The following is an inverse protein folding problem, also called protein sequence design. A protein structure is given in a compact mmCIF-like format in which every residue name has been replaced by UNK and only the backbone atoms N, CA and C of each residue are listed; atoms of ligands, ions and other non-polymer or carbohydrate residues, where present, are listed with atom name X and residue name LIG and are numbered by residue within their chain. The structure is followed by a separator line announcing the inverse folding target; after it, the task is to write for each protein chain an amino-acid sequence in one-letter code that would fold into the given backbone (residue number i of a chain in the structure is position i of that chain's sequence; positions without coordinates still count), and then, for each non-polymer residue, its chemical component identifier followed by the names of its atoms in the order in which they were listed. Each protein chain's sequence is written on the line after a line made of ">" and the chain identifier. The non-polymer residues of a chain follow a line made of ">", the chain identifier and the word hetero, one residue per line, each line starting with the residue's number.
data_IF_290003738176
#
_entry.id   IF_290003738176
#
_cell.length_a   1.000
_cell.length_b   1.000
_cell.length_c   1.000
_cell.angle_alpha   90.00
_cell.angle_beta   90.00
_cell.angle_gamma   90.00
#
_symmetry.space_group_name_H-M   'P 1'
#
loop_
_entity.id
_entity.type
_entity.pdbx_description
1 polymer ?
#
# COMPACT_ATOMS: atom_id res chain seq x y z
N UNK A 1 -11.22 -25.31 -7.50
CA UNK A 1 -11.19 -23.55 -7.42
C UNK A 1 -12.03 -23.44 -7.05
N UNK A 2 -11.53 -22.19 -6.03
CA UNK A 2 -12.33 -21.53 -5.04
C UNK A 2 -12.63 -20.34 -5.49
N UNK A 3 -13.91 -20.06 -5.95
CA UNK A 3 -14.27 -18.63 -6.48
C UNK A 3 -14.23 -17.21 -5.80
N UNK A 4 -12.90 -16.62 -5.69
CA UNK A 4 -12.31 -15.56 -5.20
C UNK A 4 -13.17 -14.13 -5.61
N UNK A 5 -13.83 -13.91 -5.22
CA UNK A 5 -14.61 -12.57 -5.60
C UNK A 5 -14.14 -11.57 -5.94
N UNK A 6 -12.90 -11.27 -5.91
CA UNK A 6 -12.05 -10.34 -5.94
C UNK A 6 -10.98 -10.75 -6.52
N UNK A 7 -10.23 -9.93 -7.78
CA UNK A 7 -9.01 -10.03 -8.26
C UNK A 7 -7.83 -9.30 -7.83
N UNK A 8 -7.02 -9.44 -7.53
CA UNK A 8 -5.86 -8.11 -6.74
C UNK A 8 -5.19 -7.78 -7.84
N UNK A 9 -5.10 -6.65 -8.43
CA UNK A 9 -3.60 -6.38 -9.75
C UNK A 9 -2.53 -5.62 -9.21
N UNK A 10 -1.58 -5.78 -8.83
CA UNK A 10 -0.57 -5.04 -8.07
C UNK A 10 -0.55 -4.13 -8.95
N UNK A 11 -0.61 -2.20 -8.21
CA UNK A 11 0.20 -1.11 -9.11
C UNK A 11 1.39 -0.91 -9.86
N UNK A 12 1.46 0.13 -10.82
CA UNK A 12 2.55 -0.22 -11.48
C UNK A 12 3.96 0.75 -10.66
N UNK A 13 4.92 0.30 -11.28
CA UNK A 13 6.27 0.30 -10.52
C UNK A 13 6.21 1.73 -10.49
N UNK A 14 6.08 2.54 -11.55
CA UNK A 14 5.81 4.09 -11.40
C UNK A 14 5.21 4.49 -10.25
N UNK A 15 4.21 3.77 -9.29
CA UNK A 15 3.66 4.70 -8.50
C UNK A 15 3.90 4.34 -6.97
N UNK A 16 4.44 2.93 -7.03
CA UNK A 16 4.66 2.35 -6.25
C UNK A 16 6.28 2.33 -5.90
N UNK A 17 7.12 2.77 -6.94
CA UNK A 17 8.80 2.86 -6.22
C UNK A 17 8.87 4.55 -6.35
N UNK A 18 9.84 4.44 -5.13
CA UNK A 18 10.41 6.00 -5.21
C UNK A 18 11.84 6.09 -6.19
N UNK A 19 11.82 7.38 -6.39
CA UNK A 19 12.93 7.07 -7.35
C UNK A 19 12.95 6.69 -8.64
N UNK A 20 11.69 5.96 -9.12
CA UNK A 20 11.74 5.05 -10.08
C UNK A 20 11.66 5.92 -11.89
N UNK A 21 11.03 7.09 -11.67
CA UNK A 21 11.30 7.71 -12.81
C UNK A 21 12.26 8.73 -12.92
N UNK A 22 13.29 9.18 -13.45
CA UNK A 22 14.16 9.30 -13.93
C UNK A 22 13.96 10.89 -13.76
N UNK A 23 14.52 12.08 -12.89
CA UNK A 23 14.27 13.24 -13.74
C UNK A 23 12.98 14.06 -13.56
N UNK A 24 11.73 13.10 -12.68
CA UNK A 24 10.67 13.28 -11.65
C UNK A 24 10.87 13.07 -10.36
N UNK A 25 10.68 14.49 -10.14
CA UNK A 25 11.10 14.89 -8.70
C UNK A 25 9.68 14.36 -7.89
N UNK A 26 8.68 14.21 -8.05
CA UNK A 26 7.04 13.62 -7.56
C UNK A 26 7.36 11.83 -8.08
N UNK A 27 8.36 11.14 -8.36
CA UNK A 27 7.84 10.18 -8.09
C UNK A 27 8.28 9.34 -6.92
N UNK A 28 7.58 9.73 -5.45
CA UNK A 28 7.45 9.40 -4.61
C UNK A 28 5.86 8.55 -4.07
N UNK A 29 5.75 7.44 -3.68
CA UNK A 29 4.44 7.33 -3.41
C UNK A 29 3.37 8.00 -2.29
N UNK A 30 4.36 8.55 -1.00
CA UNK A 30 4.05 9.57 -0.03
C UNK A 30 3.32 11.14 -0.62
N UNK A 31 4.09 10.99 -1.73
CA UNK A 31 3.29 12.56 -1.92
C UNK A 31 1.99 12.48 -2.25
N UNK A 32 1.37 11.21 -2.80
CA UNK A 32 -0.03 11.00 -3.05
C UNK A 32 -0.65 10.96 -2.02
N UNK A 33 -0.01 9.80 -1.43
CA UNK A 33 -0.72 9.61 0.12
C UNK A 33 -0.90 10.87 1.01
N UNK A 34 -0.21 12.13 0.93
CA UNK A 34 -0.23 13.25 1.41
C UNK A 34 -1.13 13.91 0.78
N UNK A 35 -1.16 14.07 -0.14
CA UNK A 35 -2.41 14.52 -1.13
C UNK A 35 -3.59 14.07 -0.50
N UNK A 36 -3.78 12.32 -0.55
CA UNK A 36 -5.24 11.99 -0.32
C UNK A 36 -5.47 12.38 0.95
N UNK A 37 -4.50 12.39 2.37
CA UNK A 37 -5.31 13.11 3.44
C UNK A 37 -5.63 13.77 3.41
N UNK A 38 -5.00 15.24 2.99
CA UNK A 38 -5.94 16.23 2.57
C UNK A 38 -6.66 16.30 1.89
N UNK A 39 -7.09 15.47 1.18
CA UNK A 39 -8.77 15.08 0.05
C UNK A 39 -9.61 14.78 0.85
N UNK A 40 -9.37 13.50 1.96
CA UNK A 40 -9.84 12.63 2.76
C UNK A 40 -11.24 13.31 3.68
N UNK A 41 -12.51 13.29 3.51
CA UNK A 41 -13.36 14.09 4.68
C UNK A 41 -13.24 13.42 6.16
N UNK A 42 -12.97 12.11 6.15
CA UNK A 42 -12.50 11.36 7.46
C UNK A 42 -10.97 11.61 7.42
N UNK A 43 -10.28 12.61 7.22
CA UNK A 43 -8.40 12.52 7.87
C UNK A 43 -8.79 14.06 8.13
N UNK A 44 -9.36 14.79 7.33
CA UNK A 44 -9.77 16.12 7.51
C UNK A 44 -10.65 16.21 8.91
N UNK A 45 -11.75 15.45 9.34
CA UNK A 45 -12.16 15.95 10.35
C UNK A 45 -11.31 15.73 11.49
N UNK A 46 -10.84 14.23 11.39
CA UNK A 46 -9.64 13.92 12.57
C UNK A 46 -8.30 14.61 12.75
N UNK A 47 -8.05 16.03 12.06
CA UNK A 47 -6.77 16.59 11.95
C UNK A 47 -7.82 18.07 12.48
N UNK A 48 -9.08 18.04 13.21
CA UNK A 48 -9.95 19.43 13.06
C UNK A 48 -9.58 20.31 11.92
N UNK A 49 -9.69 19.74 10.67
CA UNK A 49 -9.71 20.80 9.76
C UNK A 49 -8.08 21.15 8.85
N UNK A 50 -7.22 20.92 9.85
CA UNK A 50 -5.92 21.38 10.05
C UNK A 50 -5.12 20.24 8.64
N UNK A 51 -4.32 21.22 8.12
CA UNK A 51 -3.63 20.78 6.91
C UNK A 51 -2.56 19.50 7.48
N UNK A 52 -2.79 18.79 6.55
CA UNK A 52 -1.64 17.48 6.91
C UNK A 52 0.06 18.23 6.27
N UNK A 53 1.23 18.26 6.50
CA UNK A 53 2.13 18.96 6.03
C UNK A 53 3.35 17.44 6.09
N UNK A 54 4.07 17.76 5.01
CA UNK A 54 5.28 16.48 5.50
C UNK A 54 6.12 17.10 6.43
N UNK A 55 6.87 16.80 7.21
CA UNK A 55 7.95 16.92 8.19
C UNK A 55 9.23 17.95 7.96
N UNK A 56 9.61 18.85 8.61
CA UNK A 56 10.84 19.81 8.04
C UNK A 56 12.40 18.90 7.79
N UNK A 57 11.92 18.11 8.52
CA UNK A 57 13.16 16.73 8.04
C UNK A 57 13.39 15.46 7.96
N UNK A 58 13.72 15.01 7.11
CA UNK A 58 13.56 13.09 7.23
C UNK A 58 14.82 12.35 8.06
N UNK A 59 15.09 12.57 9.07
CA UNK A 59 16.27 12.46 9.58
C UNK A 59 15.28 12.23 10.99
N UNK A 60 15.59 11.10 11.31
CA UNK A 60 15.37 10.45 12.83
C UNK A 60 13.92 10.04 12.87
N UNK A 61 13.20 9.55 12.15
CA UNK A 61 12.12 8.59 13.26
C UNK A 61 10.56 9.46 13.01
N UNK A 62 10.63 10.34 12.44
CA UNK A 62 9.31 11.52 11.97
C UNK A 62 8.72 10.68 11.51
N UNK A 63 7.22 11.19 11.86
CA UNK A 63 5.94 11.40 11.33
C UNK A 63 5.90 11.29 9.31
N UNK A 64 5.77 10.69 8.48
CA UNK A 64 5.66 10.98 7.53
C UNK A 64 4.56 12.21 7.06
N UNK A 65 3.51 12.37 7.64
CA UNK A 65 2.74 13.75 8.03
C UNK A 65 2.01 13.99 8.88
N UNK A 66 2.28 15.62 9.22
CA UNK A 66 1.60 15.99 10.17
C UNK A 66 0.96 17.02 10.36
N UNK A 67 -0.05 16.77 11.22
CA UNK A 67 -1.11 17.88 11.31
C UNK A 67 -0.77 18.49 12.98
N UNK A 68 -1.16 19.68 13.64
CA UNK A 68 -1.48 19.78 14.98
C UNK A 68 -1.79 18.46 15.97
N UNK A 69 -3.11 18.52 15.33
CA UNK A 69 -3.91 17.20 16.42
C UNK A 69 -3.41 15.83 15.99
N UNK A 70 -2.81 15.55 15.01
CA UNK A 70 -2.82 14.02 14.22
C UNK A 70 -1.57 14.09 13.46
N UNK A 71 -0.71 12.74 13.72
CA UNK A 71 0.44 12.15 13.18
C UNK A 71 0.08 11.45 12.46
N UNK A 72 1.16 10.69 10.98
CA UNK A 72 0.49 9.35 10.97
C UNK A 72 1.75 8.89 10.01
N UNK A 73 1.88 7.77 9.72
CA UNK A 73 3.32 7.29 9.12
C UNK A 73 2.45 6.78 8.02
N UNK A 74 3.10 6.76 6.52
CA UNK A 74 2.35 5.89 5.52
C UNK A 74 4.00 4.60 5.16
N UNK A 75 3.15 3.35 5.01
CA UNK A 75 3.35 2.21 5.04
C UNK A 75 3.02 1.37 3.44
N UNK A 76 3.87 0.71 2.92
CA UNK A 76 3.45 0.35 2.28
C UNK A 76 3.38 -1.33 2.07
N UNK A 77 2.42 -2.09 2.03
CA UNK A 77 2.02 -3.37 2.59
C UNK A 77 1.90 -4.01 1.33
N UNK A 78 3.70 -4.46 0.51
CA UNK A 78 3.89 -4.98 -0.18
C UNK A 78 5.15 -5.65 0.30
N UNK A 79 5.19 -7.19 -0.53
CA UNK A 79 6.41 -7.77 -0.34
C UNK A 79 7.56 -7.22 -0.59
N UNK A 80 8.76 -7.43 -0.36
CA UNK A 80 9.96 -7.09 -0.55
C UNK A 80 11.12 -7.29 -1.95
N UNK A 81 10.32 -8.50 -2.39
CA UNK A 81 10.38 -9.27 -3.12
C UNK A 81 9.80 -8.84 -4.39
N UNK A 82 8.84 -8.52 -4.38
CA UNK A 82 7.59 -7.66 -5.48
C UNK A 82 8.39 -6.57 -5.98
N UNK A 83 8.61 -5.95 -4.64
CA UNK A 83 8.89 -4.22 -5.09
C UNK A 83 10.30 -4.62 -5.68
N UNK A 84 10.96 -5.49 -5.48
CA UNK A 84 12.40 -5.97 -6.27
C UNK A 84 12.36 -6.07 -7.80
N UNK A 85 11.45 -7.31 -7.79
CA UNK A 85 10.69 -7.55 -9.15
C UNK A 85 9.93 -6.66 -9.66
N UNK A 86 9.35 -5.79 -9.22
CA UNK A 86 8.87 -4.45 -9.85
C UNK A 86 9.82 -3.14 -10.61
N UNK A 87 11.28 -3.20 -9.30
CA UNK A 87 12.36 -2.33 -10.02
C UNK A 87 12.66 -3.05 -10.77
N UNK A 88 12.94 -4.40 -11.62
CA UNK A 88 13.80 -5.09 -12.18
C UNK A 88 13.18 -5.51 -13.48
N UNK A 89 11.88 -5.74 -13.44
CA UNK A 89 11.14 -6.12 -14.18
C UNK A 89 10.25 -5.22 -15.61
N UNK A 90 10.02 -4.20 -14.48
CA UNK A 90 9.33 -2.82 -15.02
C UNK A 90 10.02 -1.99 -16.25
N UNK A 91 9.75 -1.82 -17.53
CA UNK A 91 10.26 -0.93 -18.08
C UNK A 91 10.91 0.34 -17.97
N UNK A 92 12.35 1.31 -17.45
CA UNK A 92 12.61 2.47 -17.00
C UNK A 92 11.40 3.13 -17.82
N UNK A 93 11.22 5.01 -16.62
CA UNK A 93 10.70 5.56 -17.79
C UNK A 93 11.58 7.03 -17.28
N UNK A 94 11.58 7.86 -17.67
CA UNK A 94 12.21 9.49 -17.55
C UNK A 94 11.36 10.76 -18.44
N UNK A 95 11.70 11.41 -17.97
CA UNK A 95 11.52 13.14 -18.16
C UNK A 95 11.96 13.62 -18.33
N UNK A 96 13.41 13.28 -19.83
CA UNK A 96 14.21 14.09 -19.91
C UNK A 96 13.84 15.90 -19.99
N UNK A 97 12.78 16.43 -20.29
CA UNK A 97 12.27 17.89 -20.53
C UNK A 97 11.13 17.78 -20.33
N UNK A 98 10.15 18.97 -19.89
CA UNK A 98 8.82 19.14 -19.58
C UNK A 98 7.98 18.98 -20.93
N UNK A 99 7.35 17.85 -21.16
CA UNK A 99 6.12 17.40 -21.80
C UNK A 99 6.36 16.14 -22.55
N UNK A 100 7.78 15.45 -22.55
CA UNK A 100 8.79 14.28 -22.91
C UNK A 100 8.44 13.24 -21.62
N UNK A 101 7.90 12.41 -22.17
CA UNK A 101 7.81 11.10 -21.61
C UNK A 101 8.83 10.02 -22.11
N UNK A 102 10.45 9.32 -21.81
CA UNK A 102 10.86 8.88 -22.66
C UNK A 102 11.17 6.90 -21.76
N UNK A 103 10.83 5.87 -22.57
CA UNK A 103 10.93 4.38 -22.18
C UNK A 103 12.00 4.16 -22.76
N UNK A 104 12.25 3.25 -21.69
CA UNK A 104 13.69 1.94 -22.31
C UNK A 104 13.47 0.42 -21.67
N UNK A 105 14.06 -0.01 -22.00
CA UNK A 105 14.08 -1.13 -21.59
C UNK A 105 14.23 -2.00 -20.00
N UNK A 106 13.35 -2.88 -19.34
CA UNK A 106 13.62 -3.50 -18.00
C UNK A 106 15.13 -3.48 -17.87
N UNK A 107 15.28 -3.08 -16.60
CA UNK A 107 17.24 -3.61 -16.27
C UNK A 107 17.39 -4.95 -16.20
N UNK A 108 16.37 -5.87 -15.98
CA UNK A 108 16.11 -7.52 -16.34
C UNK A 108 15.34 -7.84 -17.52
N UNK A 109 15.38 -7.66 -18.95
CA UNK A 109 15.03 -8.62 -19.68
C UNK A 109 15.20 -9.95 -19.72
N UNK A 110 13.88 -10.72 -20.04
CA UNK A 110 13.75 -12.00 -19.76
C UNK A 110 13.87 -13.04 -19.00
N UNK A 111 14.00 -11.83 -17.78
CA UNK A 111 13.93 -13.02 -16.28
C UNK A 111 12.46 -13.00 -15.50
N UNK A 112 12.14 -13.92 -15.27
CA UNK A 112 11.76 -14.47 -14.34
C UNK A 112 11.88 -14.17 -12.83
N UNK A 113 10.83 -13.72 -11.97
CA UNK A 113 11.19 -13.13 -10.68
C UNK A 113 10.05 -14.18 -9.57
N UNK A 114 10.49 -15.24 -8.93
CA UNK A 114 9.54 -15.12 -7.90
C UNK A 114 9.29 -13.80 -6.40
N UNK A 115 7.82 -13.91 -6.21
CA UNK A 115 7.53 -12.35 -5.83
C UNK A 115 6.55 -13.27 -4.72
N UNK A 116 6.60 -12.37 -3.36
CA UNK A 116 5.73 -12.62 -2.60
C UNK A 116 4.46 -12.45 -2.89
N UNK A 117 3.68 -12.59 -3.05
CA UNK A 117 1.94 -12.12 -2.62
C UNK A 117 1.05 -12.04 -1.47
N UNK A 118 1.92 -10.80 -0.12
CA UNK A 118 1.42 -10.09 0.96
C UNK A 118 -0.15 -11.00 1.07
N UNK A 119 -1.47 -11.05 0.22
CA UNK A 119 -2.76 -11.09 0.54
C UNK A 119 -3.01 -12.40 0.50
N UNK A 120 -1.85 -13.31 0.05
CA UNK A 120 -2.07 -14.66 -0.32
C UNK A 120 -1.66 -15.24 0.67
N UNK A 121 -0.02 -15.03 1.06
CA UNK A 121 0.62 -15.32 2.29
C UNK A 121 -0.19 -15.39 3.66
N UNK A 122 -0.64 -13.64 3.86
CA UNK A 122 -0.98 -13.73 5.26
C UNK A 122 -2.67 -14.30 5.64
N UNK A 123 -3.05 -14.34 4.19
CA UNK A 123 -4.58 -15.14 4.46
C UNK A 123 -4.30 -16.78 5.16
N UNK A 124 -3.05 -17.07 5.14
CA UNK A 124 -3.21 -18.68 5.43
C UNK A 124 -2.22 -18.60 6.71
N UNK A 125 -1.87 -17.43 7.31
CA UNK A 125 -1.80 -17.42 8.92
C UNK A 125 -2.30 -17.31 9.93
N UNK A 126 -2.72 -17.80 11.18
CA UNK A 126 -2.88 -17.52 12.22
C UNK A 126 -1.85 -16.75 13.07
N UNK A 127 -2.84 -16.44 13.93
CA UNK A 127 -2.17 -14.99 14.97
C UNK A 127 -1.34 -15.76 15.56
N UNK A 128 -1.51 -17.04 16.30
CA UNK A 128 -0.30 -18.01 17.13
C UNK A 128 0.94 -18.37 16.01
N UNK A 129 0.37 -18.36 14.52
CA UNK A 129 1.79 -18.58 13.61
C UNK A 129 2.73 -17.36 13.78
N UNK A 130 1.90 -16.22 13.60
CA UNK A 130 2.57 -14.56 13.76
C UNK A 130 3.52 -14.45 14.35
N UNK A 131 3.09 -14.98 15.78
CA UNK A 131 3.90 -14.67 17.19
C UNK A 131 4.91 -15.52 16.87
N UNK A 132 4.85 -16.85 16.77
CA UNK A 132 5.39 -17.92 16.78
C UNK A 132 6.76 -17.77 15.68
N UNK A 133 6.10 -17.14 14.77
CA UNK A 133 7.13 -16.62 13.30
C UNK A 133 8.29 -15.60 14.03
N UNK A 134 7.43 -14.52 14.66
CA UNK A 134 8.22 -13.65 15.29
C UNK A 134 9.18 -13.84 16.03
N UNK A 135 9.03 -14.45 17.19
CA UNK A 135 9.93 -14.95 18.62
C UNK A 135 10.89 -15.95 18.12
N UNK A 136 10.99 -16.68 16.51
CA UNK A 136 11.90 -17.84 16.03
C UNK A 136 12.99 -17.04 14.83
N UNK A 137 12.80 -15.88 14.45
CA UNK A 137 13.33 -15.32 13.90
C UNK A 137 13.82 -14.29 14.23
N UNK A 138 14.35 -13.11 15.34
CA UNK A 138 14.51 -12.58 15.84
C UNK A 138 15.65 -11.04 14.78
N UNK A 139 16.12 -11.85 13.65
CA UNK A 139 17.28 -11.32 12.88
C UNK A 139 17.13 -11.87 11.49
N UNK A 140 16.76 -11.11 10.22
CA UNK A 140 16.46 -10.87 9.11
C UNK A 140 18.03 -11.89 8.13
N UNK A 141 18.01 -13.17 8.10
CA UNK A 141 19.01 -13.98 7.64
C UNK A 141 19.56 -14.10 6.13
N UNK A 142 18.40 -13.64 5.28
CA UNK A 142 18.33 -14.04 3.81
C UNK A 142 17.08 -13.16 3.14
N UNK A 143 17.60 -13.34 1.84
CA UNK A 143 15.94 -12.43 1.12
C UNK A 143 15.45 -13.41 0.56
N UNK A 144 14.25 -14.54 1.28
CA UNK A 144 13.69 -15.27 0.76
C UNK A 144 11.76 -14.82 1.39
N UNK A 145 11.18 -15.91 1.19
CA UNK A 145 9.54 -15.68 1.82
C UNK A 145 8.94 -15.44 3.01
N UNK A 146 10.35 -16.01 3.97
CA UNK A 146 10.35 -15.69 5.34
C UNK A 146 10.90 -14.15 5.91
N UNK A 147 11.24 -13.36 4.71
CA UNK A 147 11.61 -12.24 4.96
C UNK A 147 10.74 -11.22 4.66
N UNK A 148 9.77 -11.78 3.83
CA UNK A 148 8.87 -11.07 3.61
C UNK A 148 7.51 -10.88 4.57
N UNK A 149 7.69 -12.04 5.85
CA UNK A 149 6.35 -11.93 6.22
C UNK A 149 7.50 -11.32 7.13
N UNK A 150 8.62 -11.20 7.23
CA UNK A 150 9.36 -10.64 8.63
C UNK A 150 9.13 -8.89 8.37
N UNK A 151 9.29 -8.52 6.99
CA UNK A 151 9.10 -7.27 7.06
C UNK A 151 8.04 -6.32 7.00
N UNK A 152 6.68 -7.71 6.70
CA UNK A 152 5.69 -6.95 6.76
C UNK A 152 5.33 -6.91 8.65
N UNK A 153 5.40 -8.04 8.97
CA UNK A 153 5.57 -7.98 10.24
C UNK A 153 6.27 -6.63 11.15
N UNK A 154 7.53 -6.16 11.03
CA UNK A 154 8.05 -5.42 11.10
C UNK A 154 7.68 -3.61 11.22
N UNK A 155 7.03 -3.71 9.77
CA UNK A 155 5.80 -2.45 9.19
C UNK A 155 5.04 -2.49 10.46
N UNK A 156 4.00 -3.06 10.60
CA UNK A 156 3.14 -3.34 11.36
C UNK A 156 3.51 -3.37 13.20
N UNK A 157 4.07 -3.66 12.94
CA UNK A 157 5.26 -3.21 14.69
C UNK A 157 5.13 -1.40 14.84
N UNK A 158 5.24 -0.84 13.80
CA UNK A 158 5.44 0.32 13.91
C UNK A 158 4.84 1.61 14.84
N UNK A 159 5.79 1.96 16.13
CA UNK A 159 4.77 2.38 17.20
C UNK A 159 4.36 3.51 16.78
N UNK A 160 3.50 3.65 16.12
CA UNK A 160 2.92 5.53 15.56
C UNK A 160 1.53 4.84 14.90
N UNK A 161 0.49 6.00 14.67
CA UNK A 161 -0.68 5.49 13.85
C UNK A 161 -0.07 5.57 11.84
N UNK A 162 -0.61 4.69 11.85
CA UNK A 162 -0.37 4.25 10.42
C UNK A 162 -1.21 4.13 9.30
N UNK A 163 -1.23 4.56 7.93
CA UNK A 163 -1.57 4.35 7.07
C UNK A 163 -0.77 3.06 5.83
N UNK A 164 -1.68 1.87 6.18
CA UNK A 164 -0.84 1.05 5.38
C UNK A 164 -1.80 0.86 3.83
N UNK A 165 -0.60 1.33 2.86
CA UNK A 165 -0.95 1.41 1.73
C UNK A 165 -1.16 -0.43 1.11
N UNK A 166 -2.46 -0.74 0.67
CA UNK A 166 -2.69 -1.95 0.03
C UNK A 166 -2.13 -1.70 -1.28
N UNK A 167 -1.28 -1.75 -2.17
CA UNK A 167 -0.92 -1.20 -3.40
C UNK A 167 -1.47 -2.28 -4.66
N UNK A 168 -2.70 -2.52 -4.62
CA UNK A 168 -3.47 -3.69 -5.41
C UNK A 168 -4.61 -2.65 -5.79
N UNK A 169 -4.77 -2.89 -7.41
CA UNK A 169 -6.41 -2.48 -7.66
C UNK A 169 -7.28 -3.89 -7.88
N UNK A 170 -8.51 -3.60 -6.89
CA UNK A 170 -9.01 -4.57 -6.71
C UNK A 170 -10.10 -4.66 -8.07
N UNK A 171 -10.52 -5.72 -8.58
CA UNK A 171 -11.56 -5.51 -9.30
C UNK A 171 -12.44 -7.26 -8.99
N UNK A 172 -14.08 -7.13 -9.16
CA UNK A 172 -14.82 -7.74 -8.55
C UNK A 172 -14.78 -9.11 -9.91
N UNK A 173 -14.62 -10.39 -9.81
CA UNK A 173 -14.63 -11.17 -10.61
C UNK A 173 -16.24 -11.20 -11.54
N UNK A 174 -16.32 -11.54 -12.64
CA UNK A 174 -17.22 -11.58 -13.24
C UNK A 174 -17.89 -12.65 -13.65
N UNK A 175 -19.51 -12.84 -13.83
CA UNK A 175 -20.19 -13.78 -13.48
C UNK A 175 -20.09 -14.22 -11.61
N UNK A 176 -20.05 -13.36 -10.81
CA UNK A 176 -20.94 -13.24 -9.80
C UNK A 176 -21.80 -12.35 -9.11
N UNK A 177 -22.74 -12.49 -9.21
CA UNK A 177 -23.71 -11.90 -8.57
C UNK A 177 -23.44 -11.28 -7.08
N UNK A 178 -23.11 -9.43 -7.17
CA UNK A 178 -22.34 -8.97 -6.39
C UNK A 178 -23.29 -7.68 -6.01
N UNK A 179 -24.35 -8.42 -4.47
CA UNK A 179 -24.92 -6.88 -4.29
C UNK A 179 -25.06 -5.84 -3.44
N UNK A 180 -23.66 -5.63 -2.80
CA UNK A 180 -22.61 -4.93 -2.18
C UNK A 180 -21.23 -4.86 -2.61
N UNK A 181 -20.91 -4.32 -3.59
CA UNK A 181 -18.98 -4.10 -4.19
C UNK A 181 -18.46 -4.29 -2.80
N UNK A 182 -18.90 -2.86 -1.76
CA UNK A 182 -17.60 -2.64 -0.97
C UNK A 182 -17.91 -3.68 0.61
N UNK A 183 -18.79 -4.06 0.53
CA UNK A 183 -18.72 -5.27 1.69
C UNK A 183 -18.15 -6.76 1.30
N UNK A 184 -18.34 -6.93 -0.51
CA UNK A 184 -17.42 -7.69 -0.39
C UNK A 184 -16.02 -7.61 -0.52
N UNK A 185 -16.00 -6.25 -1.04
CA UNK A 185 -14.44 -5.77 -0.78
C UNK A 185 -13.81 -5.91 0.93
N UNK A 186 -14.52 -5.61 1.99
CA UNK A 186 -14.28 -5.20 3.15
C UNK A 186 -13.88 -7.13 3.17
N UNK A 187 -15.05 -7.98 2.95
CA UNK A 187 -15.05 -9.71 3.58
C UNK A 187 -13.72 -10.12 3.08
N UNK A 188 -13.19 -9.42 1.73
CA UNK A 188 -11.94 -9.85 1.49
C UNK A 188 -11.01 -9.81 2.09
N UNK A 189 -10.89 -8.15 1.98
CA UNK A 189 -9.86 -7.84 3.23
C UNK A 189 -9.55 -8.57 4.38
N UNK A 190 -10.91 -8.68 4.94
CA UNK A 190 -10.77 -9.03 6.37
C UNK A 190 -9.91 -10.54 6.48
N UNK A 191 -10.52 -11.42 5.35
CA UNK A 191 -9.85 -12.81 4.84
C UNK A 191 -8.17 -12.27 4.93
N UNK A 192 -7.90 -11.68 4.25
CA UNK A 192 -6.51 -11.45 3.74
C UNK A 192 -5.81 -10.74 4.91
N UNK A 193 -6.05 -10.06 6.25
CA UNK A 193 -5.19 -9.47 7.19
C UNK A 193 -5.79 -9.20 8.80
N UNK A 194 -7.16 -10.12 8.23
CA UNK A 194 -7.84 -10.06 10.12
C UNK A 194 -6.30 -10.18 11.44
N UNK A 195 -5.89 -11.04 10.86
CA UNK A 195 -4.88 -11.91 11.21
C UNK A 195 -3.49 -11.34 11.71
N UNK A 196 -3.42 -10.18 10.91
CA UNK A 196 -1.80 -9.50 10.54
C UNK A 196 -2.21 -8.38 11.54
N UNK A 197 -3.84 -7.65 11.56
CA UNK A 197 -4.28 -6.19 12.47
C UNK A 197 -4.23 -6.79 13.62
N UNK A 198 -4.64 -8.11 14.04
CA UNK A 198 -5.04 -8.77 15.62
C UNK A 198 -3.45 -9.06 15.95
N UNK A 199 -2.53 -9.24 15.21
CA UNK A 199 -1.24 -9.24 15.55
C UNK A 199 -0.52 -7.74 15.91
N UNK A 200 -1.18 -6.62 14.90
CA UNK A 200 -0.86 -5.44 15.44
C UNK A 200 -1.18 -4.54 16.51
N UNK A 201 -2.48 -5.11 16.89
CA UNK A 201 -3.14 -4.52 18.05
C UNK A 201 -2.60 -5.14 19.53
N UNK A 202 -1.99 -6.48 19.64
CA UNK A 202 -1.28 -6.69 20.33
C UNK A 202 0.07 -6.35 20.78
N UNK A 203 0.37 -5.28 20.03
CA UNK A 203 1.89 -4.63 20.12
C UNK A 203 1.59 -3.34 19.89
N UNK A 204 0.45 -2.63 19.57
CA UNK A 204 0.71 -1.04 19.60
C UNK A 204 -1.10 -0.72 20.35
N UNK A 205 -1.12 0.30 20.69
CA UNK A 205 -2.20 1.12 21.13
C UNK A 205 -2.68 2.15 19.84
N UNK A 206 -1.57 2.43 18.82
CA UNK A 206 -1.69 3.44 17.70
C UNK A 206 -2.60 2.70 16.63
N UNK A 207 -3.39 4.44 15.84
CA UNK A 207 -4.35 3.96 14.94
C UNK A 207 -3.61 2.80 14.09
N UNK A 208 -4.48 2.07 13.25
CA UNK A 208 -4.00 1.56 11.86
C UNK A 208 -5.21 1.65 10.98
N UNK A 209 -5.15 2.22 9.85
CA UNK A 209 -5.92 2.20 8.41
C UNK A 209 -5.55 1.52 7.35
N UNK A 210 -6.60 0.73 6.31
CA UNK A 210 -6.10 0.30 5.21
C UNK A 210 -6.55 1.18 3.91
N UNK A 211 -5.38 1.50 3.40
CA UNK A 211 -6.17 2.10 1.82
C UNK A 211 -5.63 1.39 0.92
N UNK A 212 -6.67 1.14 -0.07
CA UNK A 212 -6.63 0.64 -1.78
C UNK A 212 -7.18 0.95 -2.43
N UNK A 213 -7.25 0.62 -3.70
CA UNK A 213 -7.97 0.93 -4.69
C UNK A 213 -8.89 0.14 -5.40
N UNK A 214 -10.24 0.45 -6.07
CA UNK A 214 -11.25 -0.07 -6.76
C UNK A 214 -12.29 0.97 -7.40
N UNK A 215 -12.36 0.39 -8.74
CA UNK A 215 -12.88 1.45 -9.78
C UNK A 215 -12.57 2.95 -9.87
N UNK A 216 -11.29 3.27 -9.53
CA UNK A 216 -11.19 4.61 -9.66
C UNK A 216 -11.44 5.59 -8.19
N UNK A 217 -11.48 5.03 -7.66
CA UNK A 217 -11.81 5.05 -6.16
C UNK A 217 -10.40 4.48 -5.26
N UNK A 218 -10.24 4.92 -4.32
CA UNK A 218 -9.72 5.09 -2.65
C UNK A 218 -10.39 4.62 -1.88
N UNK A 219 -10.41 3.13 -1.30
CA UNK A 219 -11.18 2.55 -0.12
C UNK A 219 -10.30 2.60 1.32
N UNK A 220 -10.83 3.57 2.28
CA UNK A 220 -9.97 3.92 3.38
C UNK A 220 -11.34 3.01 4.25
N UNK A 221 -10.33 2.01 5.23
CA UNK A 221 -10.93 1.39 6.25
C UNK A 221 -10.08 1.19 7.50
N UNK A 222 -10.79 1.27 8.66
CA UNK A 222 -9.81 1.35 9.81
C UNK A 222 -10.08 0.02 10.12
N UNK A 223 -9.04 -0.44 10.65
CA UNK A 223 -8.94 -1.27 12.35
C UNK A 223 -10.20 -1.49 13.20
N UNK A 224 -11.05 -2.51 13.62
CA UNK A 224 -11.47 -2.64 15.02
C UNK A 224 -11.15 -3.70 15.69
N UNK A 225 -10.66 -4.22 16.79
CA UNK A 225 -10.51 -5.37 17.74
C UNK A 225 -10.66 -6.87 16.72
N UNK A 226 -11.76 -7.17 15.84
CA UNK A 226 -12.29 -8.35 14.97
C UNK A 226 -12.56 -7.78 13.28
N UNK A 227 -12.94 -6.85 12.98
CA UNK A 227 -13.11 -6.68 12.17
C UNK A 227 -12.61 -5.03 11.48
N UNK A 228 -12.75 -5.13 9.93
CA UNK A 228 -12.48 -4.32 8.98
C UNK A 228 -13.45 -3.63 8.63
N UNK A 229 -13.70 -1.75 9.08
CA UNK A 229 -14.73 -1.07 8.87
C UNK A 229 -14.16 0.00 7.89
N UNK A 230 -15.12 -0.10 6.78
CA UNK A 230 -14.69 0.95 5.49
C UNK A 230 -15.57 2.03 6.33
N UNK A 231 -14.48 3.10 6.24
CA UNK A 231 -14.71 4.60 6.37
C UNK A 231 -15.28 5.10 5.34
N UNK A 232 -14.81 5.55 4.36
CA UNK A 232 -14.77 6.06 2.66
C UNK A 232 -14.54 5.97 1.41
N UNK A 233 -14.52 6.88 0.91
CA UNK A 233 -13.63 6.62 -0.31
C UNK A 233 -14.13 8.10 -1.19
N UNK A 234 -12.30 8.01 -1.52
CA UNK A 234 -11.86 9.72 -2.25
C UNK A 234 -11.66 9.35 -4.20
N UNK A 235 -11.66 9.81 -5.06
CA UNK A 235 -11.27 9.52 -6.20
C UNK A 235 -10.42 9.97 -6.32
N UNK A 236 -9.58 8.57 -7.23
CA UNK A 236 -8.48 8.50 -7.85
C UNK A 236 -8.00 10.03 -8.30
N UNK A 237 -9.15 10.42 -9.13
CA UNK A 237 -8.13 12.31 -9.82
C UNK A 237 -8.75 12.87 -9.33
N UNK A 238 -9.06 13.15 -7.87
CA UNK A 238 -8.72 13.84 -7.14
C UNK A 238 -7.79 14.43 -6.32
N UNK A 239 -6.59 13.06 -6.88
CA UNK A 239 -5.37 13.14 -6.55
C UNK A 239 -4.06 13.28 -7.67
N UNK A 240 -3.87 14.44 -7.89
CA UNK A 240 -3.18 14.30 -9.36
C UNK A 240 -1.81 14.31 -9.15
N UNK A 241 -0.95 13.75 -8.58
CA UNK A 241 0.46 12.93 -8.03
C UNK A 241 0.36 11.43 -8.59
N UNK A 242 -0.97 11.18 -8.09
CA UNK A 242 -1.50 9.77 -8.58
C UNK A 242 -1.46 9.75 -9.85
N UNK A 243 -2.27 10.58 -10.30
CA UNK A 243 -3.07 10.66 -11.43
C UNK A 243 -1.70 10.59 -12.48
N UNK A 244 -0.43 11.67 -12.03
CA UNK A 244 0.29 11.89 -12.91
C UNK A 244 1.48 10.50 -13.25
N UNK A 245 1.85 9.66 -11.71
CA UNK A 245 2.30 8.33 -11.71
C UNK A 245 1.68 8.01 -12.57
N UNK A 246 0.37 7.27 -12.73
CA UNK A 246 0.02 6.29 -13.22
C UNK A 246 0.33 7.06 -14.56
N UNK A 247 -0.16 7.85 -15.37
CA UNK A 247 -0.12 8.29 -16.53
C UNK A 247 1.47 7.90 -17.09
N UNK A 248 2.35 8.04 -16.48
CA UNK A 248 3.68 6.90 -16.92
C UNK A 248 3.55 6.17 -17.17
N UNK A 249 2.51 5.28 -16.85
CA UNK A 249 3.02 3.90 -16.60
C UNK A 249 2.27 3.38 -17.72
N UNK A 250 1.74 4.40 -18.55
CA UNK A 250 0.92 4.28 -19.66
C UNK A 250 2.10 4.19 -21.13
N UNK A 251 2.81 3.90 -21.32
CA UNK A 251 3.75 3.77 -22.63
C UNK A 251 3.37 4.10 -23.75
N UNK A 252 1.86 3.20 -24.04
CA UNK A 252 1.32 3.48 -25.59
C UNK A 252 -0.02 4.26 -25.53
N UNK A 253 -0.11 5.32 -24.62
CA UNK A 253 -1.28 6.22 -25.26
C UNK A 253 -1.26 7.19 -26.19
#
# INVERSE_FOLDING_TARGET
>A
MTNNPIKAQILPATILLNKFIANEHDSNYELFLLEYLNQSPYFQKKSNFQRYEKPISENNSEPDAISPSYTIDFKLLAATTYLRGLRLASPSVSVPCEGVIAYGRPRKTGKEFRVGQIHNIFKELSLEELLMFRKKHNKLRSIDDTADILNVLTTVETNKNILLFFPYKLSLSQGIEIISPIETISKELEKFFLELLKYREKNTEFDTYLLTEYNDLFLLFSFKTDSIQYLECVKTKDIPTYIKLLNYSNQFK
#
